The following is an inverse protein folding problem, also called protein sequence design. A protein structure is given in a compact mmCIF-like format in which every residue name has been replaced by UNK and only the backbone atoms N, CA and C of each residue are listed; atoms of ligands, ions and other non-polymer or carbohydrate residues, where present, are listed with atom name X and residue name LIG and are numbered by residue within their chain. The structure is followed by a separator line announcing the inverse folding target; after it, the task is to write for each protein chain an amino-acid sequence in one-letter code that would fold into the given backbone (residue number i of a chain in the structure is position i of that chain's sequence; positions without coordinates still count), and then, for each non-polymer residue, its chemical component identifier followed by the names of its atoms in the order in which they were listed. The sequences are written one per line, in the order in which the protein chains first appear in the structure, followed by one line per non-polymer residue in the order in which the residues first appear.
data_IF_387070093084
#
_entry.id   IF_387070093084
#
_cell.length_a   1.000
_cell.length_b   1.000
_cell.length_c   1.000
_cell.angle_alpha   90.00
_cell.angle_beta   90.00
_cell.angle_gamma   90.00
#
_symmetry.space_group_name_H-M   'P 1'
#
loop_
_entity.id
_entity.type
_entity.pdbx_description
1 polymer ?
#
# COMPACT_ATOMS: atom_id res chain seq x y z
N UNK A 1 11.07 19.04 -6.10
CA UNK A 1 9.82 18.46 -6.29
C UNK A 1 9.28 17.74 -7.33
N UNK A 2 7.87 17.09 -7.96
CA UNK A 2 7.86 15.51 -8.45
C UNK A 2 7.97 14.26 -8.11
N UNK A 3 8.69 14.08 -7.21
CA UNK A 3 8.71 12.88 -6.77
C UNK A 3 7.86 12.35 -5.07
N UNK A 4 7.36 11.31 -5.14
CA UNK A 4 6.84 10.47 -3.97
C UNK A 4 7.16 10.51 -2.87
N UNK A 5 7.34 10.72 -1.96
CA UNK A 5 7.81 10.59 -0.72
C UNK A 5 6.62 10.11 0.53
N UNK A 6 7.34 9.59 1.31
CA UNK A 6 6.43 8.89 2.79
C UNK A 6 7.61 8.99 3.50
N UNK A 7 7.08 9.77 5.00
CA UNK A 7 7.77 9.46 5.93
C UNK A 7 6.83 8.90 6.93
N UNK A 8 7.70 7.64 7.97
CA UNK A 8 6.05 7.24 8.92
C UNK A 8 7.41 7.11 10.21
N UNK A 9 6.66 7.75 11.27
CA UNK A 9 7.18 7.19 13.26
C UNK A 9 6.70 5.31 13.08
N UNK A 10 7.38 4.76 13.75
CA UNK A 10 7.56 3.58 14.12
C UNK A 10 8.10 3.26 15.63
N UNK A 11 6.78 2.57 16.32
CA UNK A 11 7.74 2.06 17.68
C UNK A 11 6.41 2.08 18.56
N UNK A 12 6.47 1.20 19.98
CA UNK A 12 5.67 0.94 21.17
C UNK A 12 4.94 2.62 21.42
N UNK A 13 3.83 2.14 21.94
CA UNK A 13 3.02 3.36 22.51
C UNK A 13 4.20 4.22 23.58
N UNK A 14 3.91 5.32 23.67
CA UNK A 14 4.74 6.11 24.11
C UNK A 14 6.35 6.27 24.16
N UNK A 15 6.31 5.93 23.08
CA UNK A 15 8.37 5.62 22.68
C UNK A 15 8.73 7.56 21.72
N UNK A 16 7.43 8.23 21.67
CA UNK A 16 7.93 9.38 21.03
C UNK A 16 7.52 9.45 19.70
N UNK A 17 6.33 8.89 18.85
CA UNK A 17 6.25 8.98 17.60
C UNK A 17 5.06 10.12 17.23
N UNK A 18 4.02 10.54 17.72
CA UNK A 18 3.56 11.80 17.62
C UNK A 18 4.37 13.05 18.18
N UNK A 19 4.77 12.99 18.58
CA UNK A 19 6.10 13.77 19.20
C UNK A 19 7.16 14.23 18.39
N UNK A 20 7.56 13.26 17.68
CA UNK A 20 8.19 13.22 16.37
C UNK A 20 7.92 14.10 15.11
N UNK A 21 6.68 13.13 14.89
CA UNK A 21 5.86 14.17 13.96
C UNK A 21 5.01 14.65 13.84
N UNK A 22 4.66 15.53 15.00
CA UNK A 22 3.85 16.76 15.20
C UNK A 22 4.65 17.70 15.98
N UNK A 23 5.47 16.88 17.34
CA UNK A 23 5.96 18.08 18.47
C UNK A 23 4.76 18.82 19.11
N UNK A 24 5.13 19.90 19.64
CA UNK A 24 4.58 21.20 20.23
C UNK A 24 4.28 22.01 19.50
N UNK A 25 3.08 21.92 18.70
CA UNK A 25 2.33 22.77 17.98
C UNK A 25 2.64 24.55 18.74
N UNK A 26 2.85 25.23 18.12
CA UNK A 26 3.08 26.47 18.49
C UNK A 26 4.23 27.00 18.80
N UNK A 27 5.13 25.71 19.59
CA UNK A 27 6.62 26.17 19.88
C UNK A 27 7.61 26.14 18.73
N UNK A 28 8.42 27.47 18.59
CA UNK A 28 9.28 26.67 17.51
C UNK A 28 10.63 26.66 17.74
N UNK A 29 10.59 25.79 18.69
CA UNK A 29 11.90 25.09 19.02
C UNK A 29 11.40 23.40 19.44
N UNK A 30 10.12 23.11 19.65
CA UNK A 30 9.61 21.68 20.09
C UNK A 30 8.58 21.54 18.91
N UNK A 31 8.36 22.08 17.43
CA UNK A 31 7.85 21.72 16.73
C UNK A 31 8.45 20.30 15.81
N UNK A 32 7.45 19.17 15.75
CA UNK A 32 7.77 17.70 14.76
C UNK A 32 8.03 18.52 13.53
N UNK A 33 8.02 16.92 13.30
CA UNK A 33 8.38 16.96 11.11
C UNK A 33 7.22 17.53 10.38
N UNK A 34 6.27 17.51 10.37
CA UNK A 34 5.53 17.78 10.17
C UNK A 34 4.84 19.33 9.46
N UNK A 35 5.06 20.38 10.59
CA UNK A 35 5.04 21.87 10.52
C UNK A 35 6.58 22.39 9.77
N UNK A 36 7.67 21.69 10.26
CA UNK A 36 8.85 21.82 9.65
C UNK A 36 9.05 22.15 8.08
N UNK A 37 8.72 20.34 7.78
CA UNK A 37 8.20 20.13 6.09
C UNK A 37 6.77 21.38 5.65
N UNK A 38 5.66 21.87 6.19
CA UNK A 38 4.90 22.41 6.08
C UNK A 38 5.67 23.74 5.35
N UNK A 39 6.13 24.65 6.50
CA UNK A 39 6.75 25.54 6.49
C UNK A 39 8.05 25.39 4.96
N UNK A 40 8.58 24.10 4.80
CA UNK A 40 10.14 24.28 3.78
C UNK A 40 9.25 23.99 2.78
N UNK A 41 7.98 23.55 2.47
CA UNK A 41 7.40 22.97 1.01
C UNK A 41 7.09 24.84 0.76
N UNK A 42 6.62 25.78 1.42
CA UNK A 42 5.78 26.80 0.88
C UNK A 42 7.12 27.75 1.49
N UNK A 43 7.88 27.84 1.67
CA UNK A 43 9.26 28.43 1.69
C UNK A 43 10.14 28.24 0.23
N UNK A 44 10.14 26.90 -0.35
CA UNK A 44 10.41 26.89 -1.74
C UNK A 44 9.17 27.27 -2.75
N UNK A 45 8.30 27.39 -2.92
CA UNK A 45 7.12 27.95 -3.48
C UNK A 45 7.30 29.50 -3.95
N UNK A 46 7.36 30.05 -2.41
CA UNK A 46 7.80 31.60 -2.40
C UNK A 46 9.40 31.80 -2.90
N UNK A 47 9.84 31.07 -3.23
CA UNK A 47 11.23 31.01 -3.28
C UNK A 47 11.38 30.95 -5.25
N UNK A 48 10.58 30.03 -5.90
CA UNK A 48 10.26 29.87 -7.27
C UNK A 48 9.91 30.78 -7.94
N UNK A 49 10.21 30.69 -9.63
CA UNK A 49 10.00 31.49 -11.00
C UNK A 49 8.41 31.74 -10.75
N UNK A 50 8.23 33.15 -10.89
CA UNK A 50 6.49 33.17 -11.01
C UNK A 50 6.07 32.67 -12.16
N UNK A 51 6.85 32.09 -13.12
CA UNK A 51 6.50 30.81 -13.81
C UNK A 51 5.98 30.00 -13.85
N UNK A 52 5.99 29.21 -12.49
CA UNK A 52 5.36 28.08 -12.15
C UNK A 52 4.56 27.80 -11.02
N UNK A 53 3.23 27.43 -11.36
CA UNK A 53 1.67 27.84 -10.27
C UNK A 53 2.06 26.40 -9.89
N UNK A 54 1.27 26.73 -8.16
CA UNK A 54 1.31 25.42 -7.67
C UNK A 54 0.08 25.31 -7.04
N UNK A 55 -0.18 23.94 -6.94
CA UNK A 55 -1.50 23.79 -6.69
C UNK A 55 -1.57 22.56 -5.27
N UNK A 56 -1.29 23.10 -4.21
CA UNK A 56 -1.55 22.20 -2.76
C UNK A 56 -3.07 21.78 -2.36
N UNK A 57 -2.80 20.39 -2.12
CA UNK A 57 -3.77 19.86 -2.00
C UNK A 57 -3.44 19.03 -0.57
N UNK A 58 -4.26 19.20 0.45
CA UNK A 58 -4.23 18.33 1.50
C UNK A 58 -5.60 17.12 1.92
N UNK A 59 -5.01 15.80 2.40
CA UNK A 59 -6.31 14.78 3.13
C UNK A 59 -5.85 14.42 3.97
N UNK A 60 -6.80 14.21 5.18
CA UNK A 60 -6.30 14.17 6.60
C UNK A 60 -7.45 12.95 6.45
N UNK A 61 -6.42 11.36 7.22
CA UNK A 61 -7.48 10.59 7.70
C UNK A 61 -6.86 9.41 8.74
N UNK A 62 -7.57 8.81 9.69
CA UNK A 62 -6.99 7.55 9.76
C UNK A 62 -7.80 5.94 9.73
N UNK A 63 -6.47 5.25 10.37
CA UNK A 63 -7.06 3.89 9.88
C UNK A 63 -7.45 3.72 11.28
N UNK A 64 -8.16 3.22 11.83
CA UNK A 64 -8.71 2.08 13.16
C UNK A 64 -9.72 0.77 12.62
N UNK A 65 -9.38 0.08 13.25
CA UNK A 65 -10.02 -1.31 13.09
C UNK A 65 -9.93 -1.52 11.43
N UNK A 66 -8.86 -1.26 10.77
CA UNK A 66 -8.85 -1.28 9.10
C UNK A 66 -10.04 -0.96 8.40
N UNK A 67 -10.60 -0.14 9.44
CA UNK A 67 -11.38 0.63 8.67
C UNK A 67 -11.22 2.39 8.61
N UNK A 68 -11.12 3.20 7.21
CA UNK A 68 -10.26 4.28 7.01
C UNK A 68 -11.67 5.61 7.27
N UNK A 69 -11.09 6.29 8.33
CA UNK A 69 -12.01 7.37 8.82
C UNK A 69 -11.32 8.67 7.87
N UNK A 70 -12.37 9.39 7.19
CA UNK A 70 -11.90 10.74 6.87
C UNK A 70 -11.64 11.75 8.41
N UNK A 71 -10.98 12.52 8.70
CA UNK A 71 -10.52 13.58 9.72
C UNK A 71 -10.96 14.84 9.12
N UNK A 72 -11.26 15.05 8.03
CA UNK A 72 -11.83 16.30 7.14
C UNK A 72 -13.34 16.19 7.13
N UNK A 73 -13.88 15.06 7.32
CA UNK A 73 -15.32 14.95 7.03
C UNK A 73 -15.61 13.97 7.63
N UNK A 74 -15.99 14.26 8.90
CA UNK A 74 -16.23 13.07 10.30
C UNK A 74 -17.46 12.45 9.46
N UNK A 75 -18.32 12.55 8.97
CA UNK A 75 -19.55 11.77 8.26
C UNK A 75 -18.85 10.86 7.23
N UNK A 76 -17.96 10.73 6.68
CA UNK A 76 -17.25 9.82 5.97
C UNK A 76 -16.64 8.64 6.80
N UNK A 77 -17.17 7.41 6.84
CA UNK A 77 -16.59 6.45 7.50
C UNK A 77 -16.52 5.08 6.95
N UNK A 78 -15.41 4.52 7.35
CA UNK A 78 -15.12 3.18 6.45
C UNK A 78 -14.81 3.35 4.70
N UNK A 79 -14.06 4.60 4.32
CA UNK A 79 -13.64 5.01 2.97
C UNK A 79 -12.24 3.43 2.58
N UNK A 80 -12.58 3.45 1.10
CA UNK A 80 -12.28 2.41 0.63
C UNK A 80 -10.84 2.56 -0.55
N UNK A 81 -10.24 1.36 -0.41
CA UNK A 81 -8.26 1.65 -1.32
C UNK A 81 -8.98 0.95 -2.35
N UNK A 82 -8.76 2.28 -3.57
CA UNK A 82 -8.74 1.57 -5.19
C UNK A 82 -7.58 2.03 -5.24
N UNK A 83 -7.65 1.49 -6.81
CA UNK A 83 -6.25 1.23 -7.62
C UNK A 83 -6.51 2.31 -8.85
N UNK A 84 -5.83 3.53 -9.16
CA UNK A 84 -5.96 3.99 -10.17
C UNK A 84 -5.38 3.37 -11.87
N UNK A 85 -4.99 3.91 -13.12
CA UNK A 85 -4.85 3.20 -14.13
C UNK A 85 -3.35 2.71 -14.38
N UNK A 86 -2.72 2.98 -13.41
CA UNK A 86 -1.64 2.74 -13.15
C UNK A 86 -1.25 1.55 -12.32
N UNK A 87 -2.52 1.39 -11.32
CA UNK A 87 -2.44 0.13 -10.26
C UNK A 87 -1.99 0.93 -8.60
N UNK A 88 -1.58 2.51 -8.92
CA UNK A 88 -1.46 3.04 -7.84
C UNK A 88 -2.31 3.09 -7.00
N UNK A 89 -2.44 2.17 -5.38
CA UNK A 89 -3.31 2.65 -4.59
C UNK A 89 -3.99 4.01 -4.62
N UNK A 90 -5.34 4.26 -3.97
CA UNK A 90 -5.60 5.41 -3.81
C UNK A 90 -6.68 5.42 -2.74
N UNK A 91 -7.21 6.52 -1.66
CA UNK A 91 -8.54 6.15 -1.00
C UNK A 91 -9.06 6.81 -1.62
N UNK A 92 -10.34 6.36 -2.11
CA UNK A 92 -11.50 6.63 -2.91
C UNK A 92 -12.96 7.58 -1.81
N UNK A 93 -12.78 8.75 -2.01
CA UNK A 93 -13.97 9.94 -0.93
C UNK A 93 -13.14 10.31 0.00
N UNK A 94 -11.76 10.23 0.41
CA UNK A 94 -11.00 10.99 1.05
C UNK A 94 -11.15 12.57 0.42
N UNK A 95 -11.41 13.19 1.53
CA UNK A 95 -11.48 14.96 1.33
C UNK A 95 -10.51 15.39 1.24
N UNK A 96 -10.26 15.94 0.16
CA UNK A 96 -9.02 17.20 -0.34
C UNK A 96 -9.31 18.40 -0.43
N UNK A 97 -8.54 19.23 0.29
CA UNK A 97 -8.86 20.70 0.58
C UNK A 97 -7.55 21.35 -0.07
N UNK A 98 -7.80 22.12 -0.96
CA UNK A 98 -6.83 23.22 -1.10
C UNK A 98 -6.21 23.83 -0.24
N UNK A 99 -5.03 24.24 -0.17
CA UNK A 99 -4.41 25.34 0.63
C UNK A 99 -3.65 26.26 0.17
N UNK A 100 -3.03 27.20 0.63
CA UNK A 100 -2.44 28.76 -0.12
C UNK A 100 -1.85 28.77 0.61
N UNK A 101 -1.33 28.81 2.19
CA UNK A 101 -0.32 29.02 2.99
C UNK A 101 -0.33 28.20 4.12
N UNK A 102 1.26 28.02 4.61
CA UNK A 102 1.20 27.43 5.97
C UNK A 102 0.24 27.01 7.09
N UNK A 103 -0.32 28.72 7.23
CA UNK A 103 -1.56 28.53 8.33
C UNK A 103 -2.60 27.53 7.92
N UNK A 104 -2.70 27.96 6.56
CA UNK A 104 -4.31 27.04 6.74
C UNK A 104 -3.96 25.43 6.64
N UNK A 105 -2.49 24.97 6.40
CA UNK A 105 -2.12 23.16 6.27
C UNK A 105 -2.28 23.14 8.05
N UNK A 106 -1.73 23.95 9.00
CA UNK A 106 -1.90 23.97 10.28
C UNK A 106 -3.29 23.72 10.66
N UNK A 107 -4.34 24.60 10.24
CA UNK A 107 -5.38 24.62 10.65
C UNK A 107 -6.05 23.41 10.61
N UNK A 108 -6.05 22.57 9.42
CA UNK A 108 -6.36 21.22 9.07
C UNK A 108 -5.58 20.28 9.70
N UNK A 109 -5.15 20.45 10.25
CA UNK A 109 -4.36 19.52 11.54
C UNK A 109 -4.60 19.20 12.28
N UNK A 110 -4.87 20.52 12.67
CA UNK A 110 -5.71 20.98 14.10
C UNK A 110 -7.13 20.46 14.30
N UNK A 111 -7.77 20.88 13.22
CA UNK A 111 -9.18 20.18 12.89
C UNK A 111 -9.48 18.77 13.07
N UNK A 112 -8.26 18.28 12.32
CA UNK A 112 -8.07 16.75 11.90
C UNK A 112 -7.69 15.93 13.34
N UNK A 113 -6.84 16.38 14.28
CA UNK A 113 -6.68 16.13 15.54
C UNK A 113 -7.88 16.72 16.27
N UNK A 114 -8.67 17.37 16.35
CA UNK A 114 -10.19 17.88 17.26
C UNK A 114 -10.95 16.59 16.71
N UNK A 115 -11.31 16.03 15.58
CA UNK A 115 -12.18 15.20 15.18
C UNK A 115 -11.54 13.64 15.57
N UNK A 116 -10.63 13.75 15.79
CA UNK A 116 -9.46 12.18 16.40
C UNK A 116 -10.11 12.25 17.48
N UNK A 117 -9.57 13.25 18.30
CA UNK A 117 -10.11 13.49 19.87
C UNK A 117 -11.23 13.31 20.20
N UNK A 118 -11.92 13.60 19.53
CA UNK A 118 -13.89 13.63 19.79
C UNK A 118 -14.27 12.02 19.41
N UNK A 119 -13.01 11.13 18.83
CA UNK A 119 -13.36 9.92 18.56
C UNK A 119 -13.05 9.55 19.96
N UNK A 120 -11.91 9.39 20.75
CA UNK A 120 -11.53 9.22 21.77
C UNK A 120 -11.95 9.19 23.20
N UNK A 121 -12.83 10.57 23.42
CA UNK A 121 -13.83 10.62 24.55
C UNK A 121 -15.46 9.69 24.67
N UNK A 122 -15.53 8.93 23.50
CA UNK A 122 -16.57 7.72 23.41
C UNK A 122 -15.66 6.53 23.85
N UNK A 123 -14.28 6.21 23.28
CA UNK A 123 -14.04 5.00 23.95
C UNK A 123 -12.38 4.70 24.51
N UNK A 124 -11.23 5.02 25.36
CA UNK A 124 -9.98 5.30 25.55
C UNK A 124 -9.53 6.04 24.94
N UNK A 125 -8.42 6.04 25.19
CA UNK A 125 -7.35 6.80 24.76
C UNK A 125 -6.27 5.92 23.70
N UNK A 126 -7.12 6.80 22.26
CA UNK A 126 -6.82 6.39 21.06
C UNK A 126 -5.76 6.90 20.13
N UNK A 127 -5.25 7.51 20.57
CA UNK A 127 -4.12 7.96 20.01
C UNK A 127 -3.24 7.23 19.92
N UNK A 128 -2.71 6.03 20.67
CA UNK A 128 -2.04 5.02 20.25
C UNK A 128 -2.80 3.62 19.65
N UNK A 129 -3.65 3.57 18.85
CA UNK A 129 -4.53 2.71 18.80
C UNK A 129 -4.99 2.84 17.05
N UNK A 130 -4.88 4.29 16.77
CA UNK A 130 -5.30 4.35 15.41
C UNK A 130 -3.54 5.01 14.36
N UNK A 131 -4.01 4.62 13.31
CA UNK A 131 -2.77 4.92 12.31
C UNK A 131 -3.12 6.35 11.35
N UNK A 132 -2.43 7.42 12.02
CA UNK A 132 -2.82 8.33 11.22
C UNK A 132 -1.90 9.14 10.20
N UNK A 133 -2.83 8.90 8.84
CA UNK A 133 -2.05 9.53 7.69
C UNK A 133 -2.42 11.08 7.14
N UNK A 134 -1.54 11.67 7.03
CA UNK A 134 -1.55 13.05 6.92
C UNK A 134 -0.99 13.19 5.10
N UNK A 135 -1.47 13.35 4.03
CA UNK A 135 -1.34 13.38 2.57
C UNK A 135 -1.27 14.90 2.15
N UNK A 136 0.24 15.13 1.75
CA UNK A 136 0.39 16.26 1.02
C UNK A 136 0.33 16.06 -0.82
N UNK A 137 -0.91 16.72 -1.72
CA UNK A 137 -0.22 16.40 -2.65
C UNK A 137 0.08 18.29 -3.48
N UNK A 138 1.29 17.99 -4.03
CA UNK A 138 2.25 19.14 -4.46
C UNK A 138 1.64 18.97 -6.12
N UNK A 139 1.11 19.81 -7.17
CA UNK A 139 1.10 19.77 -8.25
C UNK A 139 1.62 21.08 -8.65
N UNK A 140 2.48 20.77 -9.45
CA UNK A 140 3.21 22.41 -10.64
C UNK A 140 3.46 22.04 -11.33
N UNK A 141 2.73 23.45 -12.36
CA UNK A 141 2.25 23.74 -13.72
C UNK A 141 3.60 24.61 -14.06
N UNK A 142 4.35 24.40 -15.29
CA UNK A 142 5.31 25.79 -15.61
C UNK A 142 4.52 26.42 -16.64
N UNK A 143 3.96 26.83 -16.94
CA UNK A 143 3.41 28.10 -17.17
C UNK A 143 3.65 28.30 -19.03
N UNK A 144 5.18 28.02 -19.12
CA UNK A 144 6.18 28.28 -20.17
C UNK A 144 6.30 27.00 -21.39
N UNK A 145 6.72 26.14 -20.74
CA UNK A 145 6.65 24.77 -21.76
C UNK A 145 5.25 23.80 -20.58
N UNK A 146 4.63 24.08 -20.19
CA UNK A 146 2.81 23.15 -20.20
C UNK A 146 3.29 22.26 -19.48
N UNK A 147 4.83 21.70 -18.57
CA UNK A 147 4.98 20.67 -17.77
C UNK A 147 4.41 20.32 -16.61
N UNK A 148 3.76 19.34 -16.11
CA UNK A 148 3.50 19.35 -15.36
C UNK A 148 4.24 18.55 -14.39
N UNK A 149 4.37 18.64 -13.09
CA UNK A 149 5.17 17.56 -11.97
C UNK A 149 3.93 17.33 -11.26
N UNK A 150 3.76 16.04 -10.22
CA UNK A 150 3.04 16.24 -9.14
C UNK A 150 3.89 15.07 -8.43
N UNK A 151 3.81 15.34 -7.28
CA UNK A 151 4.50 14.92 -5.62
C UNK A 151 3.75 14.79 -4.71
N UNK A 152 3.10 13.00 -4.41
CA UNK A 152 2.71 12.74 -3.15
C UNK A 152 3.29 13.08 -2.10
N UNK A 153 3.35 13.41 -0.76
CA UNK A 153 4.30 13.50 0.88
C UNK A 153 3.35 12.53 1.46
N UNK A 154 3.11 11.52 1.69
CA UNK A 154 2.74 10.60 2.78
C UNK A 154 3.44 10.66 4.05
N UNK A 155 3.10 11.43 5.49
CA UNK A 155 3.62 11.80 6.92
C UNK A 155 2.76 11.37 7.76
N UNK A 156 3.29 9.65 8.03
CA UNK A 156 2.43 8.53 8.59
C UNK A 156 2.90 8.76 10.64
N UNK A 157 1.65 8.58 11.03
CA UNK A 157 2.01 8.06 12.70
C UNK A 157 1.07 6.90 12.92
N UNK A 158 2.32 6.59 13.21
CA UNK A 158 1.86 4.87 13.29
C UNK A 158 0.68 4.49 15.11
N UNK A 159 -0.14 3.73 14.66
CA UNK A 159 0.34 3.12 16.05
C UNK A 159 0.93 2.32 16.83
N UNK A 160 0.83 1.75 17.94
CA UNK A 160 1.78 1.27 19.11
C UNK A 160 1.68 -0.26 18.56
N UNK A 161 3.09 -0.17 18.43
CA UNK A 161 3.97 -1.54 17.87
C UNK A 161 3.77 -2.86 19.15
N UNK A 162 3.57 -2.33 20.41
CA UNK A 162 3.75 -3.36 21.63
C UNK A 162 2.26 -4.42 21.51
N UNK A 163 2.66 -5.61 22.20
CA UNK A 163 2.45 -6.78 22.28
C UNK A 163 1.05 -6.80 22.95
N UNK A 164 -0.39 -7.10 22.46
CA UNK A 164 -1.17 -7.35 23.53
C UNK A 164 -1.08 -8.19 24.53
N UNK A 165 -0.68 -8.91 24.15
CA UNK A 165 -0.41 -9.43 26.14
C UNK A 165 0.27 -8.74 27.08
N UNK A 166 0.82 -7.25 27.04
CA UNK A 166 1.10 -6.67 27.59
C UNK A 166 0.06 -5.70 28.52
N UNK A 167 -0.60 -5.37 27.13
CA UNK A 167 -1.89 -4.05 27.84
C UNK A 167 -2.63 -4.34 28.77
N UNK A 168 -2.86 -6.70 28.99
CA UNK A 168 -3.79 -6.32 30.20
C UNK A 168 -5.27 -6.28 29.68
N UNK A 169 -5.57 -6.24 28.64
CA UNK A 169 -7.02 -5.63 28.00
C UNK A 169 -7.59 -6.86 27.62
N UNK A 170 -9.27 -7.04 28.07
CA UNK A 170 -9.90 -7.93 28.26
C UNK A 170 -11.32 -7.56 27.31
N UNK A 171 -12.25 -8.71 26.80
CA UNK A 171 -13.57 -8.46 26.05
C UNK A 171 -12.83 -7.71 24.61
N UNK A 172 -13.66 -6.47 24.52
CA UNK A 172 -13.73 -5.85 23.12
C UNK A 172 -12.44 -5.31 22.97
N UNK A 173 -12.00 -4.71 23.92
CA UNK A 173 -10.56 -3.59 24.18
C UNK A 173 -9.48 -4.72 23.60
N UNK A 174 -9.59 -6.22 24.16
CA UNK A 174 -8.77 -7.43 23.59
C UNK A 174 -8.84 -7.38 21.81
N UNK A 175 -9.90 -7.71 21.30
CA UNK A 175 -9.89 -7.97 20.00
C UNK A 175 -9.77 -6.22 19.41
N UNK A 176 -10.26 -5.30 19.81
CA UNK A 176 -9.57 -3.73 19.32
C UNK A 176 -7.99 -3.70 18.88
N UNK A 177 -7.49 -4.47 20.25
CA UNK A 177 -5.42 -4.73 20.38
C UNK A 177 -5.06 -5.54 19.42
N UNK A 178 -5.85 -6.55 18.89
CA UNK A 178 -5.50 -7.40 18.46
C UNK A 178 -5.53 -7.13 16.61
N UNK A 179 -6.84 -6.15 16.20
CA UNK A 179 -6.77 -5.54 15.31
C UNK A 179 -6.11 -4.26 14.64
N UNK A 180 -5.65 -3.85 15.71
CA UNK A 180 -4.33 -2.90 15.08
C UNK A 180 -3.42 -3.75 14.94
N UNK A 181 -2.74 -4.28 16.05
CA UNK A 181 -2.27 -5.08 15.65
C UNK A 181 -1.88 -6.20 14.21
N UNK A 182 -3.23 -6.78 13.76
CA UNK A 182 -2.67 -6.94 12.36
C UNK A 182 -2.17 -6.63 11.39
N UNK A 183 -2.55 -4.66 11.48
CA UNK A 183 -2.45 -4.29 10.77
C UNK A 183 -0.60 -3.35 10.75
N UNK A 184 -0.15 -3.56 11.77
CA UNK A 184 1.01 -3.54 11.75
C UNK A 184 1.88 -4.80 11.33
N UNK A 185 1.51 -6.07 12.31
CA UNK A 185 1.77 -7.31 11.86
C UNK A 185 1.77 -7.80 10.15
N UNK A 186 1.13 -7.43 9.18
CA UNK A 186 0.84 -7.02 7.86
C UNK A 186 2.12 -6.15 7.09
N UNK A 187 2.61 -5.00 7.85
CA UNK A 187 3.20 -4.48 7.96
C UNK A 187 4.67 -4.98 7.84
N UNK A 188 4.69 -5.62 9.26
CA UNK A 188 6.08 -6.43 9.40
C UNK A 188 5.95 -7.54 8.18
N UNK A 189 5.27 -8.33 7.75
CA UNK A 189 5.24 -9.09 6.49
C UNK A 189 5.66 -8.65 5.41
N UNK A 190 5.19 -7.57 4.81
CA UNK A 190 5.31 -6.84 4.05
C UNK A 190 7.16 -6.85 3.55
N UNK A 191 7.47 -6.07 5.40
CA UNK A 191 8.65 -5.53 5.28
C UNK A 191 10.04 -7.00 4.79
N UNK A 192 9.58 -7.68 5.76
CA UNK A 192 9.99 -9.28 5.63
C UNK A 192 9.96 -9.98 4.38
N UNK A 193 9.04 -9.82 3.67
CA UNK A 193 8.84 -10.27 2.23
C UNK A 193 9.81 -9.66 1.26
N UNK A 194 9.79 -8.37 1.37
CA UNK A 194 10.80 -7.58 0.58
C UNK A 194 12.56 -7.64 0.75
N UNK A 195 12.03 -7.90 2.47
CA UNK A 195 13.83 -7.61 2.77
C UNK A 195 14.44 -8.84 2.44
N UNK A 196 14.06 -10.26 2.74
CA UNK A 196 14.38 -11.11 2.04
C UNK A 196 14.30 -11.38 0.36
N UNK A 197 14.20 -10.88 -0.18
CA UNK A 197 14.20 -10.28 -2.14
C UNK A 197 13.05 -11.08 -2.79
N UNK A 198 12.65 -12.05 -2.02
CA UNK A 198 11.28 -12.58 -2.48
C UNK A 198 10.40 -11.81 -3.45
N UNK A 199 10.72 -11.61 -4.49
CA UNK A 199 9.79 -10.78 -5.50
C UNK A 199 8.54 -11.23 -6.07
N UNK A 200 8.31 -12.76 -5.85
CA UNK A 200 6.83 -13.25 -6.62
C UNK A 200 5.39 -12.66 -6.12
N UNK A 201 5.08 -12.62 -4.86
CA UNK A 201 3.96 -12.37 -4.36
C UNK A 201 4.19 -11.20 -2.70
N UNK A 202 4.07 -10.09 -2.62
CA UNK A 202 4.20 -9.27 -1.39
C UNK A 202 2.89 -8.98 -0.87
N UNK A 203 2.57 -9.60 0.64
CA UNK A 203 0.93 -8.91 0.90
C UNK A 203 0.40 -7.81 1.21
N UNK A 204 0.49 -7.09 0.19
CA UNK A 204 -0.30 -5.34 0.74
C UNK A 204 -1.32 -5.08 0.70
N UNK A 205 -2.13 -6.17 0.25
CA UNK A 205 -3.33 -6.69 0.63
C UNK A 205 -4.11 -7.05 2.07
N UNK A 206 -3.32 -7.65 2.76
CA UNK A 206 -3.21 -7.63 4.68
C UNK A 206 -3.82 -6.62 5.14
N UNK A 207 -3.20 -6.02 4.85
CA UNK A 207 -4.34 -4.55 5.34
C UNK A 207 -4.50 -3.34 4.77
N UNK A 208 -5.72 -2.53 5.06
CA UNK A 208 -5.50 -1.21 4.25
C UNK A 208 -4.36 -0.38 4.19
N UNK A 209 -3.82 -0.22 5.67
CA UNK A 209 -2.12 0.59 5.81
C UNK A 209 -1.70 0.00 4.84
N UNK A 210 -1.03 -0.93 4.59
CA UNK A 210 0.23 -1.56 3.54
C UNK A 210 -0.45 -1.86 2.51
N UNK A 211 -1.69 -1.54 2.11
CA UNK A 211 -2.33 -0.70 0.61
C UNK A 211 -1.96 0.35 0.33
N UNK A 212 -2.02 1.65 1.48
CA UNK A 212 -2.09 2.35 1.16
C UNK A 212 -0.01 3.13 1.21
N UNK A 213 0.77 2.22 1.53
CA UNK A 213 2.17 2.38 1.86
C UNK A 213 2.62 1.51 0.70
N UNK A 214 1.74 0.88 -0.32
CA UNK A 214 2.50 0.22 -1.18
C UNK A 214 3.77 0.78 -2.01
N UNK A 215 3.42 1.90 -2.27
CA UNK A 215 4.25 2.27 -3.05
C UNK A 215 5.76 3.32 -2.32
N UNK A 216 5.19 3.37 -0.89
CA UNK A 216 6.23 3.68 0.21
C UNK A 216 7.10 2.28 0.40
N UNK A 217 6.84 1.16 0.23
CA UNK A 217 7.93 -0.31 0.45
C UNK A 217 8.01 -0.89 -0.75
N UNK A 218 9.04 -0.84 -1.86
CA UNK A 218 9.11 -1.18 -2.54
C UNK A 218 8.99 -0.78 -4.20
N UNK A 219 8.60 0.15 -4.05
CA UNK A 219 7.85 1.36 -4.99
C UNK A 219 8.00 2.44 -5.14
N UNK A 220 7.66 3.44 -6.16
CA UNK A 220 8.07 4.94 -6.03
C UNK A 220 7.42 5.87 -5.67
N UNK A 221 8.81 5.61 -4.31
CA UNK A 221 8.43 6.73 -3.44
C UNK A 221 9.77 6.61 -2.96
N UNK A 222 10.65 7.90 -2.17
CA UNK A 222 11.11 7.98 -1.45
C UNK A 222 11.01 7.94 0.20
N UNK A 223 11.26 6.84 0.81
CA UNK A 223 11.01 6.71 2.24
C UNK A 223 11.79 6.44 2.89
N UNK A 224 11.30 7.47 4.04
CA UNK A 224 11.95 7.84 4.94
C UNK A 224 11.18 6.71 6.64
N UNK A 225 11.99 6.03 7.04
CA UNK A 225 11.01 5.51 8.52
C UNK A 225 12.31 5.57 9.61
N UNK A 226 11.40 6.14 10.50
CA UNK A 226 11.55 6.73 12.18
C UNK A 226 11.61 5.64 12.93
N UNK A 227 12.04 5.02 13.67
CA UNK A 227 11.92 4.35 14.59
C UNK A 227 11.77 4.82 16.02
N UNK A 228 11.19 4.74 16.97
CA UNK A 228 11.02 5.77 17.86
C UNK A 228 11.26 4.30 19.49
N UNK A 229 12.09 4.62 20.01
CA UNK A 229 12.82 3.74 21.13
C UNK A 229 12.78 4.44 22.57
N UNK A 230 11.96 3.22 23.59
CA UNK A 230 12.54 3.76 25.30
C UNK A 230 13.51 3.71 25.32
N UNK A 231 14.13 4.69 26.47
CA UNK A 231 15.38 3.90 27.38
C UNK A 231 15.13 3.42 28.15
N UNK A 232 13.62 2.92 28.98
CA UNK A 232 13.56 2.06 30.46
C UNK A 232 13.68 0.89 29.38
N UNK A 233 14.09 0.29 30.82
CA UNK A 233 14.40 -1.42 30.92
C UNK A 233 13.33 -2.29 30.95
N UNK A 234 11.83 -1.48 31.67
CA UNK A 234 10.49 -2.47 31.22
C UNK A 234 10.10 -2.31 29.76
N UNK A 235 10.52 -2.01 28.94
CA UNK A 235 10.33 -1.93 27.55
C UNK A 235 11.45 -2.19 25.95
N UNK A 236 12.17 -2.63 27.16
CA UNK A 236 13.48 -3.42 26.10
C UNK A 236 13.45 -4.06 25.47
N UNK A 237 12.63 -5.30 25.51
CA UNK A 237 11.77 -6.33 24.39
C UNK A 237 11.21 -5.81 23.59
N UNK A 238 10.32 -4.70 23.54
CA UNK A 238 9.95 -3.95 22.51
C UNK A 238 10.90 -2.68 21.96
N UNK A 239 11.72 -2.01 22.11
CA UNK A 239 12.50 -1.28 21.77
C UNK A 239 13.16 -2.06 20.84
N UNK A 240 13.98 -3.76 21.51
CA UNK A 240 14.64 -4.68 20.52
C UNK A 240 13.62 -5.17 19.20
N UNK A 241 12.80 -5.48 19.69
CA UNK A 241 11.27 -6.02 18.46
C UNK A 241 11.66 -4.57 17.39
N UNK A 242 11.40 -3.01 17.90
CA UNK A 242 11.23 -1.68 16.77
C UNK A 242 12.94 -2.00 16.02
N UNK A 243 13.94 -2.16 16.56
CA UNK A 243 15.41 -2.02 16.46
C UNK A 243 15.42 -3.45 14.84
N UNK A 244 14.96 -4.57 15.15
CA UNK A 244 14.65 -5.46 14.48
C UNK A 244 13.92 -5.29 13.18
N UNK A 245 12.84 -4.66 12.97
CA UNK A 245 12.30 -4.00 12.49
C UNK A 245 13.09 -3.20 11.13
N UNK A 246 13.67 -1.89 12.04
CA UNK A 246 14.77 -0.84 11.35
C UNK A 246 15.56 -1.41 10.91
N UNK A 247 15.96 -2.36 11.43
CA UNK A 247 17.45 -3.40 10.43
C UNK A 247 16.84 -4.12 9.02
N UNK A 248 15.81 -4.62 9.56
CA UNK A 248 15.07 -5.23 8.09
C UNK A 248 14.55 -4.57 6.92
N UNK A 249 13.71 -3.28 7.83
CA UNK A 249 13.13 -2.47 6.16
C UNK A 249 14.00 -1.34 6.08
N UNK A 250 15.60 -1.56 6.40
CA UNK A 250 16.68 -0.76 5.90
C UNK A 250 17.00 -1.66 4.48
N UNK A 251 17.03 -2.97 4.27
CA UNK A 251 17.41 -3.34 3.25
C UNK A 251 16.74 -3.13 1.89
N UNK A 252 15.65 -2.74 2.67
CA UNK A 252 14.40 -2.57 0.90
C UNK A 252 14.82 -1.54 -0.29
N UNK A 253 14.89 -2.00 -1.58
CA UNK A 253 14.99 -0.72 -2.23
C UNK A 253 13.90 -0.06 -2.98
N UNK A 254 14.21 0.88 -2.88
CA UNK A 254 12.80 1.48 -3.96
C UNK A 254 13.54 2.03 -4.85
N UNK A 255 12.43 2.10 -6.15
CA UNK A 255 12.25 2.40 -7.42
C UNK A 255 11.97 3.80 -7.57
N UNK A 256 13.16 5.31 -7.44
CA UNK A 256 12.28 6.60 -7.65
C UNK A 256 12.35 6.84 -8.82
N UNK A 257 11.06 7.45 -9.11
CA UNK A 257 10.88 8.05 -10.44
C UNK A 257 10.21 8.95 -10.37
N UNK A 258 10.52 10.64 -11.22
CA UNK A 258 10.02 11.58 -11.36
C UNK A 258 8.68 11.39 -11.79
N UNK A 259 7.69 12.19 -10.91
CA UNK A 259 6.14 12.06 -11.85
C UNK A 259 6.02 12.97 -12.25
N UNK A 260 5.86 13.04 -14.21
CA UNK A 260 5.84 14.04 -14.83
C UNK A 260 4.61 13.69 -15.69
N UNK A 261 4.19 14.55 -16.31
CA UNK A 261 2.97 14.28 -17.24
C UNK A 261 3.22 15.30 -18.54
N UNK A 262 4.25 14.63 -19.28
CA UNK A 262 3.84 15.58 -20.44
C UNK A 262 2.97 15.67 -20.97
N UNK A 263 3.01 16.78 -22.15
CA UNK A 263 1.95 17.77 -22.97
C UNK A 263 2.14 16.62 -24.17
N UNK A 264 0.78 16.89 -24.47
CA UNK A 264 0.15 16.04 -25.86
C UNK A 264 1.03 16.46 -27.06
N UNK A 265 1.64 17.73 -27.06
CA UNK A 265 2.28 17.83 -28.24
C UNK A 265 4.31 17.37 -27.86
N UNK A 266 4.70 17.29 -26.78
CA UNK A 266 6.25 16.37 -26.00
C UNK A 266 5.44 14.70 -26.26
N UNK A 267 4.35 14.03 -26.13
CA UNK A 267 4.29 12.87 -26.36
C UNK A 267 4.36 12.15 -27.82
N UNK A 268 3.57 13.43 -28.31
CA UNK A 268 3.88 13.26 -29.96
C UNK A 268 5.34 13.48 -30.13
N UNK A 269 5.84 14.35 -30.11
CA UNK A 269 7.20 14.74 -30.74
C UNK A 269 8.15 12.96 -29.97
N UNK A 270 8.02 12.75 -28.73
CA UNK A 270 8.62 11.75 -28.26
C UNK A 270 8.27 10.20 -28.89
N UNK A 271 6.58 10.38 -29.50
CA UNK A 271 6.48 9.03 -29.92
C UNK A 271 6.93 8.98 -31.53
N UNK A 272 6.93 10.41 -32.31
CA UNK A 272 7.75 10.44 -33.32
C UNK A 272 8.57 10.13 -33.68
N UNK A 273 9.95 10.34 -32.05
CA UNK A 273 11.33 9.97 -32.64
C UNK A 273 11.48 8.43 -32.19
N UNK A 274 10.66 7.50 -31.35
CA UNK A 274 10.98 6.32 -30.70
C UNK A 274 10.01 5.43 -32.11
N UNK A 275 8.83 6.09 -32.89
CA UNK A 275 8.90 5.61 -34.27
C UNK A 275 9.44 5.36 -35.36
N UNK A 276 10.77 6.10 -35.51
CA UNK A 276 11.81 6.62 -36.68
C UNK A 276 12.97 5.51 -35.43
N UNK A 277 12.75 5.45 -34.22
CA UNK A 277 13.93 4.48 -34.18
C UNK A 277 13.59 2.93 -34.36
N UNK A 278 12.47 3.11 -34.17
CA UNK A 278 11.58 1.15 -34.13
C UNK A 278 11.80 1.18 -35.71
N UNK A 279 11.38 1.58 -36.43
CA UNK A 279 11.89 1.71 -38.25
C UNK A 279 13.05 1.32 -38.46
N UNK A 280 14.08 2.21 -37.89
CA UNK A 280 15.47 1.43 -38.14
C UNK A 280 16.17 0.54 -37.61
N UNK A 281 15.71 0.39 -36.27
CA UNK A 281 16.05 -1.14 -35.76
C UNK A 281 15.10 -2.12 -36.66
N UNK A 282 14.01 -1.74 -36.81
CA UNK A 282 13.34 -2.98 -37.83
C UNK A 282 13.84 -3.46 -39.21
N UNK A 283 14.45 -2.35 -39.56
CA UNK A 283 15.12 -2.01 -40.94
C UNK A 283 16.71 -3.06 -40.80
N UNK A 284 17.14 -3.01 -39.69
CA UNK A 284 18.27 -3.22 -39.24
C UNK A 284 18.38 -4.71 -38.85
N UNK A 285 17.17 -4.99 -38.13
CA UNK A 285 16.76 -6.52 -37.94
C UNK A 285 16.58 -7.25 -39.56
N UNK A 286 16.01 -6.44 -40.15
CA UNK A 286 15.56 -7.18 -41.30
C UNK A 286 17.25 -7.61 -42.50
N UNK A 287 17.73 -6.85 -42.40
CA UNK A 287 19.09 -6.92 -43.34
C UNK A 287 19.49 -7.77 -42.71
N UNK A 288 19.74 -7.65 -40.97
CA UNK A 288 20.57 -9.16 -40.02
C UNK A 288 19.69 -10.40 -40.82
N UNK A 289 18.79 -10.49 -40.72
CA UNK A 289 17.69 -11.77 -41.37
C UNK A 289 18.23 -12.35 -42.44
N UNK A 290 17.88 -11.27 -43.55
CA UNK A 290 18.42 -11.44 -44.74
C UNK A 290 19.81 -12.12 -45.02
N UNK A 291 20.84 -11.26 -44.17
CA UNK A 291 22.36 -11.78 -44.24
C UNK A 291 22.33 -13.24 -43.54
N UNK A 292 21.77 -13.69 -42.43
CA UNK A 292 21.55 -15.06 -41.74
C UNK A 292 20.72 -15.96 -42.86
N UNK A 293 20.15 -15.95 -43.35
CA UNK A 293 19.73 -16.34 -44.38
C UNK A 293 20.02 -17.03 -45.49
N UNK A 294 21.25 -16.16 -46.41
CA UNK A 294 21.80 -16.14 -47.14
C UNK A 294 23.30 -17.41 -46.28
N UNK A 295 23.53 -16.86 -45.32
CA UNK A 295 24.92 -17.70 -44.60
C UNK A 295 24.02 -18.87 -44.46
N UNK A 296 22.90 -19.36 -44.14
CA UNK A 296 22.59 -20.83 -43.82
C UNK A 296 22.35 -21.50 -45.05
N UNK A 297 21.75 -20.51 -46.20
CA UNK A 297 21.64 -21.25 -47.65
C UNK A 297 23.04 -21.84 -48.53
N UNK A 298 24.28 -21.15 -47.97
CA UNK A 298 25.26 -21.62 -48.10
C UNK A 298 26.20 -20.47 -49.02
N UNK A 299 25.60 -19.19 -49.25
CA UNK A 299 25.61 -18.48 -49.71
C UNK A 299 26.38 -17.34 -48.85
N UNK A 300 27.99 -16.90 -49.94
CA UNK A 300 28.64 -16.02 -48.92
C UNK A 300 28.53 -14.33 -49.19
N UNK A 301 28.31 -13.87 -47.96
CA UNK A 301 27.78 -12.16 -48.33
C UNK A 301 29.72 -11.13 -48.96
N UNK A 302 29.05 -10.93 -49.44
CA UNK A 302 30.69 -9.73 -49.77
C UNK A 302 30.34 -8.92 -48.54
N UNK A 303 31.74 -8.68 -48.51
CA UNK A 303 32.70 -8.07 -46.94
C UNK A 303 31.97 -6.46 -46.81
N UNK A 304 31.49 -5.78 -48.22
CA UNK A 304 31.30 -4.40 -48.58
C UNK A 304 29.16 -4.90 -48.33
N UNK A 305 28.98 -6.08 -47.94
CA UNK A 305 27.58 -6.37 -47.52
C UNK A 305 27.21 -5.89 -46.47
N UNK A 306 28.23 -6.93 -45.52
CA UNK A 306 27.98 -7.45 -44.27
C UNK A 306 27.62 -6.14 -43.23
N UNK A 307 26.66 -6.76 -42.65
CA UNK A 307 26.39 -5.68 -41.21
C UNK A 307 27.95 -5.25 -40.52
N UNK A 308 28.36 -3.95 -40.36
CA UNK A 308 29.33 -3.57 -39.79
C UNK A 308 29.00 -3.82 -38.27
N UNK A 309 30.10 -4.05 -37.30
CA UNK A 309 29.91 -4.50 -35.96
C UNK A 309 29.45 -2.69 -35.28
N UNK A 310 30.52 -2.08 -36.17
CA UNK A 310 30.19 -0.38 -35.80
C UNK A 310 29.19 0.33 -35.80
N UNK A 311 28.21 -0.19 -36.89
CA UNK A 311 26.51 0.59 -36.93
C UNK A 311 25.63 0.03 -35.94
N UNK A 312 26.23 -1.43 -35.56
CA UNK A 312 25.56 -2.08 -33.94
C UNK A 312 26.06 -1.02 -32.85
N UNK A 313 27.29 -0.99 -32.71
CA UNK A 313 27.87 -0.50 -31.56
C UNK A 313 27.69 1.15 -31.13
N UNK A 314 27.21 1.73 -32.57
CA UNK A 314 26.46 3.15 -32.34
C UNK A 314 25.36 3.32 -31.94
N UNK A 315 24.75 1.97 -32.13
CA UNK A 315 23.03 2.63 -31.28
C UNK A 315 22.89 1.56 -30.06
N UNK A 316 23.88 0.38 -29.97
CA UNK A 316 23.76 0.69 -28.06
C UNK A 316 24.42 1.22 -27.09
N UNK A 317 25.09 2.08 -27.59
CA UNK A 317 25.60 2.95 -26.56
C UNK A 317 24.54 3.86 -26.01
N UNK A 318 23.34 4.07 -26.23
CA UNK A 318 22.42 4.44 -25.62
C UNK A 318 21.47 3.75 -24.41
N UNK A 319 22.02 2.32 -24.49
CA UNK A 319 21.47 1.94 -23.33
C UNK A 319 21.93 1.16 -21.98
N UNK A 320 23.32 1.68 -22.15
CA UNK A 320 24.15 1.05 -20.86
C UNK A 320 24.34 2.29 -20.08
N UNK A 321 23.25 2.42 -18.50
CA UNK A 321 23.74 2.62 -17.64
C UNK A 321 23.54 1.59 -16.71
N UNK A 322 23.57 0.57 -17.27
CA UNK A 322 24.32 -0.63 -15.57
C UNK A 322 25.60 -1.56 -16.12
N UNK A 323 25.91 -1.88 -15.40
CA UNK A 323 27.23 -2.33 -15.39
C UNK A 323 27.39 -3.65 -15.73
N UNK A 324 28.77 -3.88 -16.24
CA UNK A 324 29.02 -5.48 -16.83
C UNK A 324 28.85 -6.75 -17.68
N UNK A 325 29.68 -6.97 -18.03
CA UNK A 325 30.01 -8.24 -19.33
C UNK A 325 31.11 -8.36 -20.09
N UNK A 326 32.26 -8.68 -20.14
CA UNK A 326 33.33 -8.90 -20.25
C UNK A 326 33.60 -8.98 -21.70
N UNK A 327 34.99 -8.26 -22.13
CA UNK A 327 35.98 -8.11 -23.86
C UNK A 327 35.76 -9.78 -23.99
N UNK A 328 35.33 -10.53 -25.36
CA UNK A 328 36.20 -11.09 -26.38
C UNK A 328 36.51 -10.70 -27.72
N UNK A 329 37.75 -11.13 -27.93
CA UNK A 329 38.16 -10.06 -29.38
C UNK A 329 37.78 -11.15 -30.36
N UNK A 330 37.03 -10.87 -31.45
CA UNK A 330 36.61 -11.76 -32.51
C UNK A 330 37.64 -11.61 -34.02
N UNK A 331 38.28 -12.82 -34.34
CA UNK A 331 38.88 -12.50 -35.28
C UNK A 331 38.28 -13.88 -36.24
N UNK A 332 37.82 -13.56 -37.38
CA UNK A 332 37.01 -14.77 -38.06
C UNK A 332 38.03 -15.25 -39.39
N UNK A 333 39.10 -16.26 -39.70
CA UNK A 333 39.88 -16.28 -40.68
C UNK A 333 38.49 -17.11 -41.91
N UNK A 334 39.32 -16.78 -42.88
CA UNK A 334 39.01 -16.92 -44.09
C UNK A 334 38.97 -18.74 -44.49
N UNK A 335 37.97 -19.13 -44.95
CA UNK A 335 38.19 -20.78 -44.90
C UNK A 335 38.40 -20.98 -46.73
N UNK A 336 39.53 -21.56 -46.84
CA UNK A 336 40.17 -21.78 -47.85
C UNK A 336 40.00 -23.30 -48.45
N UNK A 337 39.61 -24.74 -49.15
CA UNK A 337 39.26 -25.62 -49.20
C UNK A 337 40.75 -26.31 -49.20
N UNK A 338 40.97 -27.05 -48.10
CA UNK A 338 42.24 -27.87 -47.34
C UNK A 338 41.65 -28.95 -46.22
N UNK A 339 42.22 -30.02 -46.21
CA UNK A 339 41.60 -30.99 -45.46
C UNK A 339 41.84 -30.81 -43.75
N UNK A 340 40.56 -30.63 -43.20
CA UNK A 340 40.49 -30.02 -41.56
C UNK A 340 41.61 -31.30 -41.14
N UNK A 341 42.60 -30.52 -40.52
CA UNK A 341 43.71 -30.88 -40.05
C UNK A 341 43.00 -31.15 -38.72
N UNK A 342 43.40 -32.24 -37.86
CA UNK A 342 42.75 -33.54 -36.83
C UNK A 342 42.63 -32.52 -35.82
N UNK A 343 43.21 -31.39 -35.36
CA UNK A 343 43.04 -30.64 -34.43
C UNK A 343 42.02 -29.53 -34.83
N UNK A 344 41.01 -29.07 -35.90
CA UNK A 344 39.52 -28.85 -35.99
C UNK A 344 39.22 -29.45 -36.22
N UNK A 345 38.89 -30.73 -36.38
CA UNK A 345 37.64 -31.64 -35.92
C UNK A 345 37.57 -31.94 -34.39
N UNK A 346 38.88 -32.24 -33.61
CA UNK A 346 38.99 -32.24 -31.93
C UNK A 346 38.18 -31.07 -31.80
N UNK A 347 38.22 -29.69 -32.04
CA UNK A 347 37.36 -28.51 -31.51
C UNK A 347 35.94 -28.52 -32.11
N UNK A 348 35.63 -29.08 -33.32
CA UNK A 348 34.29 -29.05 -33.36
C UNK A 348 33.15 -30.40 -32.47
N UNK A 349 34.17 -32.00 -32.66
CA UNK A 349 33.60 -32.51 -31.39
C UNK A 349 33.71 -31.91 -29.95
N UNK A 350 34.52 -30.97 -29.25
CA UNK A 350 34.50 -30.74 -27.81
C UNK A 350 33.27 -29.75 -27.79
N UNK A 351 32.94 -28.61 -28.98
CA UNK A 351 31.55 -27.82 -29.55
C UNK A 351 30.61 -28.96 -29.13
N UNK A 352 30.72 -29.53 -29.48
CA UNK A 352 29.56 -30.64 -30.16
C UNK A 352 29.23 -31.43 -28.67
N UNK A 353 30.00 -31.81 -28.19
CA UNK A 353 29.74 -31.97 -26.61
C UNK A 353 29.06 -31.31 -25.86
N UNK A 354 29.95 -30.07 -25.63
CA UNK A 354 29.28 -28.66 -24.94
C UNK A 354 27.90 -28.99 -25.22
N UNK A 355 27.36 -28.78 -27.05
CA UNK A 355 26.28 -28.05 -26.58
C UNK A 355 25.25 -29.41 -26.39
N UNK A 356 25.64 -30.42 -26.53
CA UNK A 356 24.74 -31.83 -26.12
C UNK A 356 25.17 -31.49 -23.91
N UNK A 357 25.84 -31.32 -23.76
CA UNK A 357 25.79 -31.19 -22.19
C UNK A 357 25.08 -29.93 -21.76
N UNK A 358 24.72 -28.95 -22.79
CA UNK A 358 23.77 -27.60 -22.35
C UNK A 358 22.28 -28.53 -22.43
N UNK A 359 22.21 -29.24 -23.42
CA UNK A 359 20.96 -29.48 -23.78
C UNK A 359 19.99 -30.56 -22.42
N UNK A 360 21.19 -31.28 -21.86
CA UNK A 360 20.47 -31.89 -21.31
C UNK A 360 20.72 -31.26 -20.09
N UNK A 361 21.43 -30.06 -19.24
CA UNK A 361 20.94 -29.05 -18.37
C UNK A 361 19.73 -28.72 -18.67
N UNK A 362 18.99 -28.28 -19.71
CA UNK A 362 18.17 -27.66 -20.08
C UNK A 362 17.05 -28.95 -20.37
N UNK A 363 16.85 -30.07 -20.31
CA UNK A 363 15.91 -31.33 -19.99
C UNK A 363 16.00 -31.54 -19.01
N UNK A 364 17.31 -31.14 -17.90
CA UNK A 364 16.80 -31.07 -16.31
C UNK A 364 16.22 -30.17 -15.64
N UNK A 365 15.95 -28.74 -16.23
CA UNK A 365 15.84 -27.70 -15.65
C UNK A 365 14.27 -28.08 -16.46
N UNK A 366 13.78 -28.28 -17.56
CA UNK A 366 12.19 -28.71 -17.69
C UNK A 366 11.66 -29.47 -17.00
N UNK A 367 12.36 -30.50 -16.27
CA UNK A 367 11.33 -31.77 -15.50
C UNK A 367 11.91 -31.20 -13.82
N UNK A 368 12.91 -30.17 -13.68
CA UNK A 368 12.22 -29.61 -12.21
C UNK A 368 11.19 -28.80 -12.63
N UNK A 369 10.86 -27.67 -13.79
CA UNK A 369 10.08 -27.14 -14.07
C UNK A 369 8.65 -27.52 -14.05
N UNK A 370 8.43 -28.90 -14.76
CA UNK A 370 7.08 -29.65 -14.65
C UNK A 370 6.64 -30.49 -13.35
N UNK A 371 7.88 -30.71 -12.68
CA UNK A 371 7.45 -31.19 -11.28
C UNK A 371 6.74 -30.21 -10.50
N UNK A 372 7.18 -28.95 -10.76
CA UNK A 372 6.76 -27.90 -9.48
C UNK A 372 5.90 -27.22 -10.21
N UNK A 373 5.18 -27.51 -11.44
CA UNK A 373 3.91 -27.14 -12.04
C UNK A 373 2.72 -27.92 -11.50
N UNK A 374 2.93 -29.51 -11.10
CA UNK A 374 2.62 -30.53 -11.19
C UNK A 374 1.79 -30.52 -9.63
N UNK A 375 2.82 -30.21 -8.95
CA UNK A 375 2.74 -29.50 -7.06
C UNK A 375 2.13 -28.34 -7.25
N UNK A 376 2.54 -27.36 -7.58
CA UNK A 376 1.34 -26.21 -7.85
C UNK A 376 -0.02 -26.70 -8.32
N UNK A 377 0.10 -27.67 -9.06
CA UNK A 377 -2.10 -28.10 -9.42
C UNK A 377 -2.26 -28.80 -8.03
N UNK A 378 -1.55 -29.17 -7.60
CA UNK A 378 -2.07 -30.15 -6.05
C UNK A 378 -2.79 -28.99 -5.31
N UNK A 379 -1.38 -28.20 -4.99
CA UNK A 379 -2.19 -27.05 -4.23
C UNK A 379 -3.14 -26.09 -4.52
N UNK A 380 -3.34 -25.98 -5.64
CA UNK A 380 -4.76 -25.38 -5.72
C UNK A 380 -5.91 -25.90 -5.75
N UNK A 381 -6.24 -27.31 -6.40
CA UNK A 381 -7.11 -28.44 -6.26
C UNK A 381 -7.69 -28.20 -4.68
N UNK A 382 -6.42 -28.27 -3.73
CA UNK A 382 -6.85 -28.36 -2.15
C UNK A 382 -7.34 -27.31 -2.06
N UNK A 383 -6.86 -26.01 -2.10
CA UNK A 383 -7.19 -24.76 -2.25
C UNK A 383 -8.39 -24.58 -2.84
N UNK A 384 -9.43 -24.95 -3.66
CA UNK A 384 -10.74 -25.05 -4.02
C UNK A 384 -11.37 -25.90 -3.30
N UNK A 385 -10.87 -27.06 -2.75
CA UNK A 385 -11.68 -27.39 -1.81
C UNK A 385 -11.64 -26.81 -0.68
N UNK A 386 -11.02 -26.54 -0.05
CA UNK A 386 -11.10 -25.78 1.11
C UNK A 386 -12.06 -24.33 1.00
N UNK A 387 -11.89 -23.79 -0.46
CA UNK A 387 -13.00 -22.43 -0.30
C UNK A 387 -14.46 -23.15 -0.24
N UNK A 388 -14.91 -24.38 -1.16
CA UNK A 388 -15.83 -24.97 -1.52
C UNK A 388 -16.32 -25.27 0.43
N UNK A 389 -15.48 -25.82 0.69
CA UNK A 389 -15.95 -26.43 2.67
C UNK A 389 -16.52 -24.97 3.41
N UNK A 390 -15.40 -23.80 3.14
CA UNK A 390 -15.97 -22.89 3.60
C UNK A 390 -17.04 -21.96 3.21
N UNK A 391 -17.65 -21.86 1.98
CA UNK A 391 -18.28 -21.77 1.47
C UNK A 391 -19.75 -22.08 1.82
N UNK A 392 -19.78 -23.59 1.76
CA UNK A 392 -20.96 -24.28 2.88
C UNK A 392 -21.28 -23.83 4.11
N UNK A 393 -19.80 -23.88 4.98
CA UNK A 393 -20.17 -23.85 6.80
C UNK A 393 -20.45 -22.20 6.61
N UNK A 394 -20.20 -21.24 5.89
CA UNK A 394 -20.78 -19.82 5.54
C UNK A 394 -22.69 -19.99 5.04
N UNK A 395 -22.62 -20.71 4.35
CA UNK A 395 -24.39 -20.71 3.84
C UNK A 395 -25.07 -21.47 5.27
N UNK A 396 -24.64 -22.41 6.35
CA UNK A 396 -24.79 -22.77 7.24
C UNK A 396 -25.27 -22.15 8.99
N UNK A 397 -24.35 -21.25 8.29
CA UNK A 397 -24.00 -19.94 9.48
C UNK A 397 -25.23 -19.18 9.08
N UNK A 398 -25.37 -18.34 7.77
CA UNK A 398 -26.15 -17.95 7.24
C UNK A 398 -27.49 -17.80 7.72
N UNK A 399 -28.29 -19.28 7.50
CA UNK A 399 -29.29 -19.69 7.57
C UNK A 399 -29.31 -19.96 9.66
N UNK A 400 -28.74 -20.38 9.91
CA UNK A 400 -28.53 -20.13 11.84
C UNK A 400 -28.91 -18.81 12.06
N UNK A 401 -27.95 -17.75 11.51
CA UNK A 401 -28.31 -16.14 12.44
C UNK A 401 -29.81 -15.97 11.72
N UNK A 402 -30.56 -16.61 10.56
CA UNK A 402 -31.97 -15.66 10.40
C UNK A 402 -32.73 -16.00 10.82
N UNK A 403 -32.32 -17.36 11.29
CA UNK A 403 -33.48 -18.66 12.40
C UNK A 403 -33.23 -18.18 13.75
N UNK A 404 -32.05 -17.06 14.18
CA UNK A 404 -32.34 -16.46 15.37
C UNK A 404 -32.42 -15.14 15.45
N UNK A 405 -32.10 -14.55 13.96
CA UNK A 405 -33.13 -13.31 14.11
C UNK A 405 -34.80 -13.15 14.20
N UNK A 406 -35.13 -14.14 13.56
CA UNK A 406 -36.71 -14.31 13.83
C UNK A 406 -37.31 -14.66 15.17
N UNK A 407 -36.67 -15.61 15.78
CA UNK A 407 -36.76 -16.28 16.78
C UNK A 407 -36.57 -14.75 18.34
N UNK A 408 -35.67 -13.69 17.81
CA UNK A 408 -35.57 -12.48 18.53
C UNK A 408 -36.54 -11.57 18.48
N UNK A 409 -36.75 -11.45 16.60
CA UNK A 409 -37.67 -10.07 16.60
C UNK A 409 -39.83 -10.85 17.28
N UNK A 410 -39.74 -12.60 17.19
CA UNK A 410 -40.69 -13.23 18.10
C UNK A 410 -40.87 -12.65 19.39
N UNK A 411 -39.60 -12.77 20.14
CA UNK A 411 -39.72 -12.73 21.83
C UNK A 411 -40.13 -11.54 21.91
N UNK A 412 -39.21 -10.17 20.99
CA UNK A 412 -39.83 -8.78 21.39
C UNK A 412 -40.58 -8.22 21.07
N UNK A 413 -41.64 -9.73 20.52
CA UNK A 413 -43.40 -8.97 20.17
C UNK A 413 -43.84 -10.07 21.17
N UNK A 414 -43.93 -10.86 22.19
CA UNK A 414 -44.00 -11.26 23.42
C UNK A 414 -43.68 -10.30 24.62
N UNK A 415 -42.43 -10.20 24.57
CA UNK A 415 -42.50 -8.70 25.57
C UNK A 415 -43.11 -7.46 25.07
N UNK A 416 -43.45 -6.97 23.77
CA UNK A 416 -44.15 -5.87 24.13
C UNK A 416 -45.73 -6.14 24.53
N UNK A 417 -46.35 -7.16 23.97
CA UNK A 417 -47.36 -7.09 24.88
C UNK A 417 -47.51 -7.73 26.03
N UNK A 418 -47.03 -8.07 26.63
CA UNK A 418 -46.47 -8.58 28.38
C UNK A 418 -46.81 -6.35 29.03
N UNK A 419 -46.03 -5.94 28.21
CA UNK A 419 -45.45 -4.54 28.71
C UNK A 419 -46.98 -4.09 28.44
N UNK A 420 -47.86 -3.64 27.17
CA UNK A 420 -49.16 -3.55 27.12
C UNK A 420 -50.18 -3.81 28.38
N UNK A 421 -49.91 -5.50 28.42
CA UNK A 421 -51.10 -6.00 29.75
C UNK A 421 -50.60 -5.57 31.20
N UNK A 422 -49.23 -5.03 31.21
CA UNK A 422 -49.36 -4.41 32.14
C UNK A 422 -49.61 -3.06 32.19
N UNK A 423 -49.03 -2.40 31.61
CA UNK A 423 -49.61 -1.09 31.50
C UNK A 423 -51.31 -0.83 31.36
N UNK A 424 -51.99 -1.70 31.02
CA UNK A 424 -53.56 -1.75 31.28
C UNK A 424 -54.45 -2.34 32.51
N UNK A 425 -53.13 -3.15 33.29
CA UNK A 425 -53.01 -3.42 34.36
C UNK A 425 -53.18 -2.55 35.76
N UNK A 426 -51.83 -1.67 35.61
CA UNK A 426 -51.81 -0.53 36.04
C UNK A 426 -52.79 0.42 36.39
N UNK A 427 -53.02 0.77 34.98
CA UNK A 427 -54.52 1.31 34.44
C UNK A 427 -55.40 1.53 35.55
N UNK A 428 -56.12 -0.11 35.58
CA UNK A 428 -57.46 -0.32 36.05
C UNK A 428 -57.12 -0.52 37.80
N UNK A 429 -55.72 -0.67 38.11
CA UNK A 429 -55.26 -0.32 39.41
C UNK A 429 -55.59 0.63 40.12
N UNK A 430 -55.06 1.91 39.68
CA UNK A 430 -55.20 3.71 40.21
C UNK A 430 -56.83 3.52 39.65
N UNK A 431 -57.32 3.33 38.79
CA UNK A 431 -58.85 3.20 38.58
C UNK A 431 -59.77 2.91 40.53
N UNK A 432 -59.44 1.52 40.53
CA UNK A 432 -60.05 1.00 41.53
C UNK A 432 -59.21 1.71 43.12
N UNK A 433 -58.49 2.03 42.72
CA UNK A 433 -57.68 2.69 44.44
C UNK A 433 -58.37 4.18 44.39
N UNK A 434 -58.35 4.74 43.17
CA UNK A 434 -59.29 6.13 43.54
C UNK A 434 -61.20 6.10 43.62
N UNK A 435 -61.68 4.76 43.21
CA UNK A 435 -62.90 4.67 43.59
C UNK A 435 -63.21 4.32 45.12
N UNK A 436 -61.75 2.98 45.66
CA UNK A 436 -62.04 2.63 46.84
C UNK A 436 -61.75 4.13 47.85
N UNK A 437 -61.25 5.09 47.53
CA UNK A 437 -60.88 6.70 48.20
C UNK A 437 -61.79 7.18 48.28
N UNK A 438 -62.44 7.97 47.18
CA UNK A 438 -63.76 8.31 47.08
C UNK A 438 -64.98 7.69 47.96
N UNK A 439 -65.22 6.24 47.73
CA UNK A 439 -66.03 5.77 48.99
C UNK A 439 -65.55 5.87 50.96
N UNK A 440 -64.27 5.95 50.68
CA UNK A 440 -63.95 6.04 51.57
C UNK A 440 -64.54 7.51 52.74
N UNK A 441 -64.05 8.40 51.70
CA UNK A 441 -64.43 9.69 51.59
C UNK A 441 -65.87 9.93 51.90
N UNK A 442 -66.90 9.39 51.32
CA UNK A 442 -68.47 9.24 51.66
C UNK A 442 -68.78 8.48 52.90
N UNK A 443 -68.05 7.65 53.07
CA UNK A 443 -67.84 6.57 54.23
C UNK A 443 -67.70 7.36 55.64
N UNK A 444 -66.78 8.52 55.72
CA UNK A 444 -66.14 9.47 56.56
C UNK A 444 -67.32 10.58 56.83
N UNK A 445 -68.21 11.09 56.16
CA UNK A 445 -69.08 11.94 55.37
C UNK A 445 -70.12 11.68 56.34
N UNK A 446 -70.83 10.74 55.63
CA UNK A 446 -72.04 9.82 56.43
C UNK A 446 -71.49 9.45 58.34
N UNK A 447 -70.16 9.48 58.36
CA UNK A 447 -69.88 8.66 59.92
C UNK A 447 -70.06 10.31 60.60
N UNK A 448 -69.84 11.79 59.87
CA UNK A 448 -69.75 12.87 60.78
C UNK A 448 -71.55 12.69 61.03
N UNK A 449 -72.15 13.20 59.71
CA UNK A 449 -74.19 13.36 59.94
C UNK A 449 -74.09 12.68 60.93
N UNK A 450 -73.70 11.56 61.59
CA UNK A 450 -74.60 11.07 62.57
C UNK A 450 -73.91 11.00 64.35
#
# INVERSE_FOLDING_TARGET
MGYNGTIFAYGQTSSGKTHTMEGVLGDPVHQGIIPRIVNDIFNHIYSMDENIEFHIKVSYFEIYLDKIRDLLDVSKTNLSVHEDKNRVPYVKGATERFVTSPEEVMEVIDEGKANRHIAVTNMNEHSSRSHSVFLINVKQENLENQKKLSGKLYLVDLAGSEKVSKTGAEGMVLDEAKNINKSLSALGNVISALADGNKSHIPYRDSKLTRILQESLGGNSRTTIIICCSPASYNESETKSTLEFGRRAKTIKNTVIVNEELTAEEWKRRWEKEKEKVSKLKSQLSRAEAELNRWRNGESVPQDEQLLTKDLEASTLSLSDTSSVTNIPAAIPQVSSEPVGNDERVKFEEERMRLYAQLDEKDDEIDRQSQLIEKLKEQMLEQEELITSTRRDYELVQQEMSRLQQENESAKEEVKEVLQALEELAVNYDQKSQEVDNKNREYEQLSEEH
#
